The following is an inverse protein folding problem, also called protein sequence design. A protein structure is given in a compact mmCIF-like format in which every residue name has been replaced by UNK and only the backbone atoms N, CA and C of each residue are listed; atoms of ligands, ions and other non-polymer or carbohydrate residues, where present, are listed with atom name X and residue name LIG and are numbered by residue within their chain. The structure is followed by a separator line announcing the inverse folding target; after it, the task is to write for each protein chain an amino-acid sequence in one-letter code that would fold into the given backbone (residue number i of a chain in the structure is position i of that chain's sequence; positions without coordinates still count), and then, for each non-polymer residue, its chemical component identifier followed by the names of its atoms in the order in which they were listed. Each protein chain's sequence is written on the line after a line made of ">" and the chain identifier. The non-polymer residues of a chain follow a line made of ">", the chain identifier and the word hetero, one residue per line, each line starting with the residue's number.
data_IF_119650191149
#
_entry.id   IF_119650191149
#
_cell.length_a   1.000
_cell.length_b   1.000
_cell.length_c   1.000
_cell.angle_alpha   90.00
_cell.angle_beta   90.00
_cell.angle_gamma   90.00
#
_symmetry.space_group_name_H-M   'P 1'
#
loop_
_entity.id
_entity.type
_entity.pdbx_description
1 polymer ?
#
# COMPACT_ATOMS: atom_id res chain seq x y z
N UNK A 1 -4.82 21.38 7.49
CA UNK A 1 -4.19 20.61 7.45
C UNK A 1 -2.62 21.34 7.19
N UNK A 2 -1.98 20.39 8.47
CA UNK A 2 -0.58 20.99 8.34
C UNK A 2 -0.25 20.72 6.98
N UNK A 3 0.16 21.53 5.98
CA UNK A 3 0.56 21.13 4.84
C UNK A 3 2.17 20.02 5.05
N UNK A 4 1.90 18.61 4.20
CA UNK A 4 2.70 17.81 4.30
C UNK A 4 3.29 16.78 4.93
N UNK A 5 2.44 16.24 5.94
CA UNK A 5 2.95 14.73 6.45
C UNK A 5 2.61 13.62 5.22
N UNK A 6 2.62 13.70 4.19
CA UNK A 6 2.88 12.38 3.29
C UNK A 6 4.43 11.94 2.99
N UNK A 7 5.08 11.95 4.36
CA UNK A 7 6.09 11.98 3.55
C UNK A 7 6.94 10.16 3.93
N UNK A 8 7.22 9.84 2.94
CA UNK A 8 7.62 8.30 3.17
C UNK A 8 9.11 8.14 3.88
N UNK A 9 8.85 8.55 5.32
CA UNK A 9 10.47 8.75 6.23
C UNK A 9 9.94 8.06 7.53
N UNK A 10 10.99 7.73 8.33
CA UNK A 10 11.06 7.11 9.51
C UNK A 10 9.95 7.71 10.41
N UNK A 11 10.30 9.00 10.42
CA UNK A 11 9.51 10.22 11.78
C UNK A 11 7.99 10.05 11.57
N UNK A 12 7.39 9.89 10.08
CA UNK A 12 6.17 9.57 9.57
C UNK A 12 5.56 7.96 10.09
N UNK A 13 6.83 7.34 9.63
CA UNK A 13 6.41 5.78 10.61
C UNK A 13 5.88 5.81 11.95
N UNK A 14 7.47 6.24 12.33
CA UNK A 14 7.05 6.50 14.30
C UNK A 14 6.05 7.41 14.70
N UNK A 15 5.71 8.12 14.08
CA UNK A 15 4.00 8.64 14.39
C UNK A 15 3.22 7.61 14.31
N UNK A 16 2.89 7.40 13.18
CA UNK A 16 1.60 6.31 12.93
C UNK A 16 0.93 4.93 13.76
N UNK A 17 2.61 4.27 14.51
CA UNK A 17 2.82 3.40 15.17
C UNK A 17 2.91 3.93 16.50
N UNK A 18 3.42 5.28 17.11
CA UNK A 18 2.45 5.75 18.08
C UNK A 18 1.23 6.30 18.10
N UNK A 19 0.59 5.95 16.92
CA UNK A 19 -0.82 6.44 16.80
C UNK A 19 -1.83 5.52 16.79
N UNK A 20 -1.07 4.27 16.80
CA UNK A 20 -1.45 2.42 16.88
C UNK A 20 -1.90 2.09 15.62
N UNK A 21 -1.51 2.96 14.72
CA UNK A 21 -1.37 1.77 13.16
C UNK A 21 -0.18 0.72 12.90
N UNK A 22 -0.66 -0.31 12.27
CA UNK A 22 0.29 -1.07 12.08
C UNK A 22 0.22 -2.18 10.43
N UNK A 23 -0.34 -1.03 10.03
CA UNK A 23 -0.27 -1.01 8.33
C UNK A 23 -0.16 0.31 8.18
N UNK A 24 1.00 0.31 7.24
CA UNK A 24 1.47 1.92 6.59
C UNK A 24 1.92 1.36 5.20
N UNK A 25 0.83 2.36 4.28
CA UNK A 25 1.14 2.60 3.28
C UNK A 25 3.19 3.40 2.81
N UNK A 26 3.88 2.96 2.41
CA UNK A 26 5.03 3.58 1.33
C UNK A 26 4.77 3.86 -0.03
N UNK A 27 5.62 4.56 -0.78
CA UNK A 27 5.51 4.94 -1.90
C UNK A 27 7.21 4.21 -2.55
N UNK A 28 7.51 3.47 -3.39
CA UNK A 28 8.59 2.90 -4.09
C UNK A 28 8.77 3.37 -5.31
N UNK A 29 10.23 3.38 -6.02
CA UNK A 29 10.64 3.57 -7.46
C UNK A 29 11.34 3.00 -7.69
N UNK A 30 11.72 2.08 -8.67
CA UNK A 30 13.01 1.37 -9.19
C UNK A 30 13.90 2.19 -9.87
N UNK A 31 15.70 2.41 -9.75
CA UNK A 31 16.30 3.39 -10.11
C UNK A 31 17.63 2.77 -10.61
N UNK A 32 18.42 2.87 -11.70
CA UNK A 32 19.44 2.67 -11.62
C UNK A 32 20.15 1.24 -11.27
N UNK A 33 18.84 -0.12 -10.80
CA UNK A 33 18.97 -1.17 -10.47
C UNK A 33 19.02 -1.28 -8.84
N UNK A 34 18.35 -0.28 -8.40
CA UNK A 34 17.98 -0.02 -6.66
C UNK A 34 16.89 0.23 -6.54
N UNK A 35 15.99 -0.20 -5.33
CA UNK A 35 14.39 0.41 -5.12
C UNK A 35 14.92 0.96 -3.81
N UNK A 36 14.22 2.37 -4.34
CA UNK A 36 13.92 3.94 -3.32
C UNK A 36 12.79 3.75 -3.00
N UNK A 37 12.60 4.41 -1.67
CA UNK A 37 11.60 4.65 -1.19
C UNK A 37 11.11 6.61 -1.71
N UNK A 38 10.03 6.57 -2.00
CA UNK A 38 9.73 7.79 -2.70
C UNK A 38 8.50 7.46 -3.55
N UNK A 39 7.70 9.25 -3.48
CA UNK A 39 6.64 8.96 -4.84
C UNK A 39 6.80 9.53 -6.22
N UNK A 40 8.09 10.24 -6.28
CA UNK A 40 9.22 10.73 -7.66
C UNK A 40 10.50 10.68 -7.54
N UNK A 41 10.55 11.23 -8.41
CA UNK A 41 11.69 11.81 -8.58
C UNK A 41 12.64 13.15 -7.93
N UNK A 42 11.56 13.68 -7.65
CA UNK A 42 11.95 15.16 -7.09
C UNK A 42 11.29 14.82 -5.33
N UNK A 43 11.19 13.53 -5.41
CA UNK A 43 10.44 13.16 -4.00
C UNK A 43 10.60 11.85 -3.04
N UNK A 44 12.06 11.34 -3.21
CA UNK A 44 13.02 10.62 -2.93
C UNK A 44 12.90 10.65 -1.28
N UNK A 45 13.10 9.58 -0.63
CA UNK A 45 12.97 9.90 0.51
C UNK A 45 14.47 9.97 1.36
N UNK A 46 14.87 9.90 2.57
CA UNK A 46 16.11 9.85 2.87
C UNK A 46 16.52 8.97 3.93
N UNK A 47 14.97 7.72 4.18
CA UNK A 47 14.61 6.67 4.10
C UNK A 47 15.85 5.77 3.27
N UNK A 48 16.41 4.76 3.84
CA UNK A 48 16.81 3.62 2.81
C UNK A 48 16.09 2.32 2.98
N UNK A 49 16.46 1.73 2.14
CA UNK A 49 16.02 0.05 2.07
C UNK A 49 16.36 -0.37 3.25
N UNK A 50 17.58 -0.74 3.69
CA UNK A 50 18.54 -0.64 4.69
C UNK A 50 17.72 -0.36 6.14
N UNK A 51 17.30 0.84 6.47
CA UNK A 51 16.97 1.31 7.64
C UNK A 51 15.54 0.90 7.32
N UNK A 52 14.80 1.13 6.30
CA UNK A 52 13.26 0.02 6.19
C UNK A 52 13.47 -1.05 6.76
N UNK A 53 14.10 -2.22 6.51
CA UNK A 53 14.12 -3.23 6.81
C UNK A 53 14.59 -3.55 8.96
N UNK A 54 15.86 -2.55 8.80
CA UNK A 54 15.98 -2.44 10.76
C UNK A 54 14.62 -1.70 11.36
N UNK A 55 14.29 -0.50 10.77
CA UNK A 55 13.29 -0.12 11.44
C UNK A 55 11.91 -1.54 11.97
N UNK A 56 11.64 -2.44 10.54
CA UNK A 56 11.00 -3.37 10.59
C UNK A 56 11.35 -4.65 11.14
N UNK A 57 12.45 -4.73 11.99
CA UNK A 57 12.82 -5.74 12.99
C UNK A 57 12.27 -5.18 14.30
N UNK A 58 12.41 -3.52 14.30
CA UNK A 58 11.97 -2.60 15.94
C UNK A 58 10.44 -2.95 15.91
N UNK A 59 10.16 -3.36 14.93
CA UNK A 59 8.13 -2.89 15.16
C UNK A 59 7.89 -4.20 14.72
N UNK A 60 8.01 -5.39 14.85
CA UNK A 60 7.57 -6.76 14.39
C UNK A 60 5.97 -6.60 14.48
N UNK A 61 4.97 -5.78 15.00
CA UNK A 61 3.50 -5.59 14.37
C UNK A 61 3.32 -5.35 13.30
N UNK A 62 3.97 -4.39 12.75
CA UNK A 62 3.95 -3.53 11.29
C UNK A 62 4.23 -4.32 10.28
N UNK A 63 3.22 -4.11 9.41
CA UNK A 63 3.59 -4.25 7.91
C UNK A 63 3.58 -3.26 7.01
N UNK A 64 4.04 -2.88 5.87
CA UNK A 64 3.86 -2.29 4.97
C UNK A 64 3.30 -2.67 3.54
N UNK A 65 2.49 -1.84 3.44
CA UNK A 65 1.78 -1.67 1.81
C UNK A 65 2.55 -1.28 1.01
N UNK A 66 2.73 -2.06 -0.52
CA UNK A 66 3.85 -0.93 -1.38
C UNK A 66 3.30 -0.40 -1.82
N UNK A 67 3.48 0.69 -2.85
CA UNK A 67 3.07 1.41 -3.84
C UNK A 67 4.47 1.51 -5.02
N UNK A 68 4.48 0.29 -5.46
CA UNK A 68 5.71 0.50 -6.94
C UNK A 68 5.24 1.83 -7.77
N UNK A 69 6.03 2.35 -8.32
CA UNK A 69 5.70 3.39 -9.18
C UNK A 69 5.96 3.33 -10.45
N UNK A 70 7.44 1.95 -10.42
CA UNK A 70 7.57 1.63 -11.49
C UNK A 70 7.32 0.58 -12.38
N UNK A 71 6.20 -0.19 -11.63
CA UNK A 71 6.06 -1.53 -11.92
C UNK A 71 6.62 -2.42 -11.03
N UNK A 72 5.58 -3.92 -10.75
CA UNK A 72 5.80 -4.88 -9.68
C UNK A 72 7.43 -5.34 -10.08
N UNK A 73 8.21 -5.15 -10.86
CA UNK A 73 9.91 -5.75 -10.91
C UNK A 73 10.48 -5.10 -9.74
N UNK A 74 10.25 -3.90 -8.99
CA UNK A 74 10.69 -3.42 -7.67
C UNK A 74 10.33 -4.41 -6.45
N UNK A 75 9.72 -5.63 -6.59
CA UNK A 75 8.98 -6.39 -5.43
C UNK A 75 10.29 -7.32 -4.96
N UNK A 76 11.17 -7.74 -6.04
CA UNK A 76 11.77 -8.73 -5.73
C UNK A 76 12.94 -8.27 -5.13
N UNK A 77 13.17 -6.85 -4.32
CA UNK A 77 14.44 -6.05 -3.31
C UNK A 77 13.43 -6.43 -2.15
N UNK A 78 12.07 -6.45 -1.99
CA UNK A 78 11.89 -6.66 -0.73
C UNK A 78 11.17 -7.80 -0.68
N UNK A 79 11.44 -9.29 -1.59
CA UNK A 79 11.16 -10.58 -1.45
C UNK A 79 12.15 -11.18 -0.08
N UNK A 80 12.64 -11.17 -0.09
CA UNK A 80 13.55 -11.26 1.46
C UNK A 80 12.68 -11.29 2.67
N UNK A 81 12.29 -10.08 2.82
CA UNK A 81 11.03 -9.94 4.04
C UNK A 81 9.53 -9.93 3.93
N UNK A 82 9.14 -10.71 2.20
CA UNK A 82 7.99 -10.76 2.03
C UNK A 82 6.91 -10.61 2.85
N UNK A 83 7.17 -11.57 4.10
CA UNK A 83 5.86 -11.30 5.07
C UNK A 83 5.99 -10.43 5.86
N UNK A 84 6.87 -9.00 5.86
CA UNK A 84 6.56 -7.99 5.90
C UNK A 84 6.01 -7.16 4.96
N UNK A 85 5.37 -7.19 4.20
CA UNK A 85 5.14 -6.31 2.90
C UNK A 85 3.56 -7.05 2.45
N UNK A 86 3.15 -6.00 2.04
CA UNK A 86 1.45 -6.24 0.97
C UNK A 86 1.74 -5.44 -0.06
N UNK A 87 2.18 -6.18 -1.44
CA UNK A 87 2.33 -5.72 -2.60
C UNK A 87 0.74 -5.07 -2.87
N UNK A 88 0.60 -4.14 -4.13
CA UNK A 88 -0.10 -3.65 -4.64
C UNK A 88 -0.14 -3.65 -5.77
N UNK A 89 -1.38 -4.71 -6.72
CA UNK A 89 -1.39 -4.70 -8.02
C UNK A 89 -2.10 -3.99 -9.24
N UNK A 90 -2.36 -3.94 -10.30
CA UNK A 90 -3.08 -2.74 -10.82
C UNK A 90 -3.80 -3.93 -11.90
N UNK A 91 -3.36 -4.89 -12.14
CA UNK A 91 -4.12 -6.19 -13.47
C UNK A 91 -3.25 -7.12 -12.58
N UNK A 92 -5.04 -8.20 -13.12
CA UNK A 92 -4.96 -9.35 -12.58
C UNK A 92 -3.97 -10.39 -12.86
N UNK A 93 -3.78 -9.78 -13.86
CA UNK A 93 -2.25 -11.07 -14.38
C UNK A 93 -1.47 -11.12 -13.71
N UNK A 94 -1.26 -9.96 -12.57
CA UNK A 94 0.61 -9.74 -12.32
C UNK A 94 0.22 -10.66 -10.34
N UNK A 95 -0.96 -10.62 -10.85
CA UNK A 95 -1.09 -12.02 -9.20
C UNK A 95 -0.48 -12.87 -8.79
N UNK A 96 -0.17 -13.69 -9.96
CA UNK A 96 0.72 -15.12 -10.26
C UNK A 96 2.62 -15.03 -9.79
N UNK A 97 2.59 -13.81 -11.15
CA UNK A 97 4.07 -12.77 -10.86
C UNK A 97 4.28 -12.79 -8.98
N UNK A 98 3.79 -11.99 -8.11
CA UNK A 98 3.76 -11.01 -7.14
C UNK A 98 3.91 -12.57 -6.56
N UNK A 99 2.51 -13.57 -6.16
CA UNK A 99 2.64 -14.80 -5.79
C UNK A 99 3.84 -15.43 -5.33
N UNK A 100 4.64 -15.82 -6.94
CA UNK A 100 5.68 -16.81 -7.46
C UNK A 100 6.91 -15.65 -6.38
N UNK A 101 6.60 -14.35 -5.79
CA UNK A 101 8.17 -13.94 -5.39
C UNK A 101 7.67 -14.41 -3.66
N UNK A 102 6.61 -14.61 -2.95
CA UNK A 102 6.89 -14.91 -1.88
C UNK A 102 5.89 -14.19 -1.13
N UNK A 103 4.89 -13.07 -1.78
CA UNK A 103 3.94 -12.72 -1.33
C UNK A 103 2.76 -13.21 -0.84
N UNK A 104 2.33 -13.52 0.20
CA UNK A 104 0.99 -14.21 0.40
C UNK A 104 -0.20 -13.48 0.30
N UNK A 105 0.10 -11.80 1.26
CA UNK A 105 -0.80 -10.67 1.06
C UNK A 105 -1.00 -10.16 -0.24
N UNK A 106 -1.84 -10.30 -0.84
CA UNK A 106 -2.05 -8.58 -2.10
C UNK A 106 -3.09 -8.06 -2.04
N UNK A 107 -2.97 -6.87 -2.14
CA UNK A 107 -3.93 -5.90 -2.69
C UNK A 107 -3.95 -5.30 -4.09
N UNK A 108 -5.65 -5.91 -4.58
CA UNK A 108 -5.76 -5.43 -6.24
C UNK A 108 -5.99 -4.13 -5.98
N UNK A 109 -5.46 -3.01 -6.41
CA UNK A 109 -5.66 -1.28 -6.92
C UNK A 109 -6.42 -1.13 -7.91
N UNK A 110 -7.80 -0.56 -8.00
CA UNK A 110 -8.45 -0.56 -9.48
C UNK A 110 -8.48 0.75 -9.83
N UNK A 111 -7.50 1.36 -9.88
CA UNK A 111 -6.70 2.88 -9.62
C UNK A 111 -6.56 2.55 -11.85
N UNK A 112 -6.88 3.65 -12.55
CA UNK A 112 -7.26 3.67 -13.76
C UNK A 112 -8.02 2.78 -14.66
N UNK A 113 -8.80 1.84 -13.66
CA UNK A 113 -10.27 0.93 -14.44
C UNK A 113 -11.02 1.80 -15.21
N UNK A 114 -11.50 1.33 -16.25
CA UNK A 114 -12.32 2.35 -17.33
C UNK A 114 -13.73 1.14 -17.21
N UNK A 115 -13.94 0.11 -17.29
CA UNK A 115 -15.05 -0.86 -16.72
C UNK A 115 -14.72 -1.43 -15.61
N UNK A 116 -16.09 -2.31 -15.70
CA UNK A 116 -16.36 -3.25 -14.17
C UNK A 116 -15.69 -4.43 -14.52
N UNK A 117 -15.02 -5.13 -15.67
CA UNK A 117 -14.71 -6.56 -16.34
C UNK A 117 -13.69 -6.69 -14.88
N UNK A 118 -12.96 -5.84 -14.43
CA UNK A 118 -12.01 -6.48 -13.36
C UNK A 118 -12.49 -6.64 -12.21
N UNK A 119 -14.03 -6.98 -12.02
CA UNK A 119 -14.20 -7.22 -10.78
C UNK A 119 -14.44 -8.74 -10.84
N UNK A 120 -15.15 -9.62 -11.83
CA UNK A 120 -15.36 -10.59 -11.94
C UNK A 120 -14.08 -11.73 -12.10
N UNK A 121 -12.68 -11.08 -12.30
CA UNK A 121 -11.55 -11.64 -12.17
C UNK A 121 -10.83 -11.30 -10.92
N UNK A 122 -11.27 -10.23 -10.06
CA UNK A 122 -10.60 -10.07 -8.77
C UNK A 122 -11.30 -10.89 -7.74
N UNK A 123 -12.47 -11.70 -8.06
CA UNK A 123 -13.22 -12.04 -7.36
C UNK A 123 -12.63 -13.61 -7.04
N UNK A 124 -11.83 -13.98 -7.92
CA UNK A 124 -11.29 -15.38 -8.02
C UNK A 124 -10.09 -15.99 -7.55
N UNK A 125 -9.30 -14.38 -7.45
CA UNK A 125 -8.15 -14.05 -6.63
C UNK A 125 -8.15 -14.50 -4.84
N UNK A 126 -7.35 -14.91 -4.82
CA UNK A 126 -6.74 -15.01 -3.13
C UNK A 126 -6.46 -13.73 -2.66
N UNK A 127 -7.17 -12.44 -2.18
CA UNK A 127 -6.52 -11.08 -2.19
C UNK A 127 -6.93 -10.63 -0.95
N UNK A 128 -5.86 -9.70 -0.16
CA UNK A 128 -5.76 -9.27 1.23
C UNK A 128 -7.15 -8.62 1.04
N UNK A 129 -7.09 -7.83 -0.26
CA UNK A 129 -8.24 -6.62 0.13
C UNK A 129 -8.19 -5.97 -1.74
N UNK A 130 -9.05 -5.29 -2.01
CA UNK A 130 -9.22 -4.32 -2.67
C UNK A 130 -9.30 -2.75 -2.54
N UNK A 131 -8.37 -2.21 -3.38
CA UNK A 131 -8.48 -0.87 -3.15
C UNK A 131 -9.35 -0.12 -4.14
N UNK A 132 -10.17 1.15 -3.87
CA UNK A 132 -10.77 1.49 -5.10
C UNK A 132 -10.72 2.77 -5.14
N UNK A 133 -10.93 4.07 -6.02
CA UNK A 133 -11.31 5.43 -6.19
C UNK A 133 -13.25 5.51 -5.31
N UNK A 134 -12.89 6.94 -4.65
CA UNK A 134 -14.56 7.07 -4.14
C UNK A 134 -15.54 6.93 -5.60
N UNK A 135 -14.86 6.95 -6.70
CA UNK A 135 -16.30 6.52 -7.99
C UNK A 135 -16.29 4.95 -7.95
N UNK A 136 -15.90 4.66 -7.93
CA UNK A 136 -16.18 3.05 -7.70
C UNK A 136 -16.74 2.54 -6.73
N UNK A 137 -17.23 3.05 -5.59
CA UNK A 137 -17.40 2.90 -3.96
C UNK A 137 -19.24 2.33 -4.48
N UNK A 138 -20.10 2.61 -5.52
CA UNK A 138 -21.05 1.90 -6.02
C UNK A 138 -21.45 0.73 -6.57
N UNK A 139 -19.55 0.04 -6.82
CA UNK A 139 -19.29 -1.39 -7.21
C UNK A 139 -18.79 -2.07 -6.20
N UNK A 140 -18.54 -1.92 -4.63
CA UNK A 140 -18.33 -2.19 -3.69
C UNK A 140 -19.08 -3.20 -3.32
N UNK A 141 -20.45 -3.22 -3.34
CA UNK A 141 -21.21 -4.85 -3.05
C UNK A 141 -21.08 -5.85 -3.99
N UNK A 142 -20.13 -5.38 -5.75
CA UNK A 142 -19.83 -6.51 -6.21
C UNK A 142 -18.75 -7.71 -5.69
N UNK A 143 -17.64 -6.93 -4.88
CA UNK A 143 -16.23 -7.18 -4.68
C UNK A 143 -16.60 -8.36 -3.88
N UNK A 144 -16.00 -9.51 -3.42
CA UNK A 144 -15.85 -11.05 -2.61
C UNK A 144 -15.30 -10.35 -2.00
N UNK A 145 -14.28 -9.62 -1.45
CA UNK A 145 -13.15 -9.35 -0.77
C UNK A 145 -13.43 -7.86 -0.14
N UNK A 146 -12.37 -7.61 1.05
CA UNK A 146 -12.70 -6.40 2.02
C UNK A 146 -12.20 -5.27 0.93
N UNK A 147 -13.24 -4.41 0.79
CA UNK A 147 -13.12 -3.16 -0.12
C UNK A 147 -12.47 -2.09 1.07
N UNK A 148 -11.37 -0.84 0.39
CA UNK A 148 -10.45 0.19 1.22
C UNK A 148 -10.93 1.23 -0.10
N UNK A 149 -11.04 2.36 0.72
CA UNK A 149 -11.21 3.75 -0.39
C UNK A 149 -9.83 4.38 -0.48
N UNK A 150 -9.31 4.51 -1.71
CA UNK A 150 -8.34 5.29 -1.70
C UNK A 150 -8.12 6.37 -2.54
N UNK A 151 -7.80 7.62 -2.64
CA UNK A 151 -7.01 8.37 -1.71
C UNK A 151 -8.42 8.44 -0.82
N UNK A 152 -8.62 8.63 0.03
CA UNK A 152 -9.06 9.43 0.86
C UNK A 152 -8.79 10.40 2.31
N UNK A 153 -8.30 11.46 2.56
CA UNK A 153 -7.78 12.20 3.03
C UNK A 153 -8.63 12.61 4.27
N UNK A 154 -9.49 11.88 4.41
CA UNK A 154 -10.71 12.43 5.35
C UNK A 154 -11.35 11.29 6.47
N UNK A 155 -11.38 11.28 7.64
CA UNK A 155 -12.20 10.44 8.36
C UNK A 155 -13.35 9.76 7.74
N UNK A 156 -13.61 8.15 7.73
CA UNK A 156 -14.97 7.84 7.40
C UNK A 156 -15.53 7.21 8.66
N UNK A 157 -16.18 7.25 9.58
CA UNK A 157 -16.99 6.00 10.39
C UNK A 157 -17.26 4.59 9.64
N UNK A 158 -16.67 4.02 9.95
CA UNK A 158 -17.78 2.32 10.29
C UNK A 158 -16.93 1.25 9.29
N UNK A 159 -16.31 2.10 8.24
CA UNK A 159 -15.44 1.02 6.92
C UNK A 159 -13.79 0.79 7.87
N UNK A 160 -13.25 -0.18 7.39
CA UNK A 160 -11.83 -0.32 7.22
C UNK A 160 -11.25 1.06 6.76
N UNK A 161 -10.36 1.24 7.34
CA UNK A 161 -9.40 3.19 6.35
C UNK A 161 -8.33 2.18 6.20
N UNK A 162 -7.95 2.00 4.86
CA UNK A 162 -6.61 2.13 4.22
C UNK A 162 -6.08 3.50 3.81
N UNK A 163 -5.64 3.98 4.86
CA UNK A 163 -5.21 5.28 4.46
C UNK A 163 -3.79 5.62 4.15
N UNK A 164 -3.34 6.95 3.55
CA UNK A 164 -2.24 6.96 3.16
C UNK A 164 -2.07 8.30 4.03
N UNK A 165 -2.90 8.83 5.10
CA UNK A 165 -3.18 9.40 6.50
C UNK A 165 -2.87 8.59 7.55
N UNK A 166 -0.80 8.62 7.58
CA UNK A 166 -0.68 8.52 8.93
C UNK A 166 -0.94 8.70 9.88
N UNK A 167 -1.92 9.57 10.47
CA UNK A 167 -2.66 10.28 11.43
C UNK A 167 -4.22 10.42 11.49
N UNK A 168 -4.71 9.80 12.49
CA UNK A 168 -5.70 9.61 12.60
C UNK A 168 -6.45 11.41 13.27
N UNK A 169 -7.42 11.60 12.36
CA UNK A 169 -8.44 13.35 13.12
C UNK A 169 -8.25 12.95 14.92
N UNK A 170 -7.91 13.63 15.62
CA UNK A 170 -8.10 13.97 16.87
C UNK A 170 -9.99 14.16 16.82
N UNK A 171 -10.00 12.64 17.67
CA UNK A 171 -11.82 13.15 17.89
C UNK A 171 -11.79 14.23 18.96
N UNK A 172 -12.60 15.09 18.81
CA UNK A 172 -12.67 16.21 20.29
C UNK A 172 -13.81 15.61 20.96
#
# INVERSE_FOLDING_TARGET
>A
MPDGLYTNSRAAMDLAVQNGFTLIELDFMERDGALLIGHDEDRISELTLEELFAWLEENPDVRIVTDIKTGNNGLRFLAPHADRFIPQIYYPHEYGTVRGLGFDDIIFTAYGAWSNDWIAKVNKLDLFAVTMPLRWVHVAPRVDHQVYLHTFNRPMGSLGLYTDCLIPEQTS
#
